data_IF_019074890598
#
_entry.id   IF_019074890598
#
_cell.length_a   1.000
_cell.length_b   1.000
_cell.length_c   1.000
_cell.angle_alpha   90.00
_cell.angle_beta   90.00
_cell.angle_gamma   90.00
#
_symmetry.space_group_name_H-M   'P 1'
#
loop_
_entity.id
_entity.type
_entity.pdbx_description
1 polymer ?
#
# COMPACT_ATOMS: atom_id res chain seq x y z
N UNK A 1 -20.01 44.92 -68.70
CA UNK A 1 -19.48 44.40 -67.20
C UNK A 1 -19.54 43.45 -67.12
N UNK A 2 -18.41 42.81 -67.20
CA UNK A 2 -18.00 40.80 -66.81
C UNK A 2 -18.02 40.84 -64.94
N UNK A 3 -19.30 40.53 -64.44
CA UNK A 3 -18.80 40.18 -63.45
C UNK A 3 -18.30 38.27 -63.14
N UNK A 4 -16.69 38.80 -62.23
CA UNK A 4 -15.79 37.82 -61.59
C UNK A 4 -16.49 37.15 -60.52
N UNK A 5 -16.64 35.86 -60.84
CA UNK A 5 -17.10 35.44 -59.43
C UNK A 5 -16.14 34.38 -59.11
N UNK A 6 -15.66 34.76 -57.83
CA UNK A 6 -14.27 34.03 -56.83
C UNK A 6 -15.13 32.74 -56.49
N UNK A 7 -14.37 31.57 -56.44
CA UNK A 7 -14.46 30.60 -55.87
C UNK A 7 -14.49 30.50 -54.38
N UNK A 8 -15.18 30.26 -53.55
CA UNK A 8 -15.01 30.29 -51.74
C UNK A 8 -14.84 28.65 -51.27
N UNK A 9 -13.62 28.67 -51.10
CA UNK A 9 -12.74 27.28 -50.41
C UNK A 9 -13.14 26.77 -49.14
N UNK A 10 -14.45 26.24 -48.92
CA UNK A 10 -14.28 26.08 -47.59
C UNK A 10 -13.06 25.00 -47.06
N UNK A 11 -12.58 25.50 -45.92
CA UNK A 11 -11.31 24.45 -45.63
C UNK A 11 -11.90 24.29 -43.82
N UNK A 12 -12.55 22.68 -44.42
CA UNK A 12 -12.15 21.90 -43.15
C UNK A 12 -11.72 21.20 -42.64
N UNK A 13 -11.58 22.57 -40.63
CA UNK A 13 -10.27 21.58 -39.99
C UNK A 13 -11.25 20.31 -39.36
N UNK A 14 -10.60 19.37 -39.73
CA UNK A 14 -10.64 18.21 -38.80
C UNK A 14 -9.89 18.47 -37.54
N UNK A 15 -10.90 18.58 -36.98
CA UNK A 15 -10.18 18.44 -34.84
C UNK A 15 -9.99 16.58 -35.24
N UNK A 16 -8.67 16.60 -34.89
CA UNK A 16 -8.20 15.65 -34.46
C UNK A 16 -8.34 15.27 -32.87
N UNK A 17 -9.36 14.95 -32.35
CA UNK A 17 -9.86 14.00 -31.24
C UNK A 17 -8.55 12.95 -31.01
N UNK A 18 -7.66 13.61 -30.16
CA UNK A 18 -6.57 12.31 -29.37
C UNK A 18 -7.27 11.38 -28.34
N UNK A 19 -7.84 10.68 -28.46
CA UNK A 19 -7.96 9.44 -27.58
C UNK A 19 -7.10 8.79 -27.14
N UNK A 20 -6.55 9.51 -25.75
CA UNK A 20 -5.75 8.89 -24.93
C UNK A 20 -6.96 7.87 -24.48
N UNK A 21 -6.06 6.40 -24.95
CA UNK A 21 -6.35 5.23 -23.80
C UNK A 21 -6.85 5.35 -22.71
N UNK A 22 -7.85 5.30 -22.00
CA UNK A 22 -8.31 5.57 -20.61
C UNK A 22 -7.42 4.94 -19.56
N UNK A 23 -6.55 5.37 -19.06
CA UNK A 23 -5.89 4.52 -18.13
C UNK A 23 -6.54 4.26 -17.07
N UNK A 24 -6.36 2.88 -16.92
CA UNK A 24 -6.74 2.19 -15.32
C UNK A 24 -6.74 3.23 -14.15
N UNK A 25 -7.70 3.04 -13.30
CA UNK A 25 -7.98 3.98 -11.95
C UNK A 25 -6.66 3.31 -11.34
N UNK A 26 -6.10 4.81 -10.15
CA UNK A 26 -5.03 4.67 -9.29
C UNK A 26 -5.91 3.46 -7.98
N UNK A 27 -4.97 2.76 -7.67
CA UNK A 27 -5.19 2.24 -6.40
C UNK A 27 -4.04 2.49 -4.84
N UNK A 28 -4.47 3.93 -4.28
CA UNK A 28 -3.48 4.17 -3.69
C UNK A 28 -3.60 3.62 -2.34
N UNK A 29 -4.38 2.87 -1.84
CA UNK A 29 -4.50 2.43 -0.25
C UNK A 29 -5.34 0.82 -0.38
N UNK A 30 -5.31 0.15 0.70
CA UNK A 30 -6.11 -1.44 1.09
C UNK A 30 -7.27 -1.09 0.77
N UNK A 31 -8.24 -1.84 -0.09
CA UNK A 31 -9.48 -1.68 -0.61
C UNK A 31 -9.88 -0.52 -1.58
N UNK A 32 -8.44 0.19 -2.14
CA UNK A 32 -8.72 1.26 -2.87
C UNK A 32 -9.01 2.60 -2.64
N UNK A 33 -9.50 3.45 -3.73
CA UNK A 33 -9.54 5.07 -3.50
C UNK A 33 -10.61 5.26 -2.36
N UNK A 34 -11.63 4.42 -2.28
CA UNK A 34 -12.55 5.05 -1.32
C UNK A 34 -12.53 4.03 -0.19
N UNK A 35 -11.37 2.75 -0.17
CA UNK A 35 -11.53 1.76 0.48
C UNK A 35 -12.52 1.50 1.16
N UNK A 36 -13.81 0.84 0.25
CA UNK A 36 -14.57 -0.25 0.05
C UNK A 36 -14.42 -1.29 -0.81
N UNK A 37 -13.32 -1.27 -1.68
CA UNK A 37 -13.20 -2.28 -2.38
C UNK A 37 -13.48 -2.83 -4.00
N UNK A 38 -14.23 -1.51 -3.77
CA UNK A 38 -14.75 -1.36 -5.48
C UNK A 38 -13.75 -0.56 -6.15
N UNK A 39 -14.09 -1.09 -7.89
CA UNK A 39 -12.78 -0.71 -8.84
C UNK A 39 -14.48 -0.12 -9.65
N UNK A 40 -14.45 1.11 -9.96
CA UNK A 40 -15.14 2.04 -11.71
C UNK A 40 -14.52 1.24 -13.05
N UNK A 41 -13.91 0.27 -12.90
CA UNK A 41 -13.21 -1.03 -13.99
C UNK A 41 -14.69 -1.21 -14.71
N UNK A 42 -14.34 -0.96 -16.29
CA UNK A 42 -15.08 -1.66 -17.60
C UNK A 42 -14.32 -2.83 -18.49
N UNK A 43 -14.54 -3.58 -19.10
CA UNK A 43 -14.29 -4.31 -20.16
C UNK A 43 -12.88 -5.13 -19.71
N UNK A 44 -13.12 -5.64 -17.99
CA UNK A 44 -12.29 -6.48 -17.28
C UNK A 44 -12.33 -7.79 -18.18
N UNK A 45 -11.14 -8.93 -18.17
CA UNK A 45 -11.13 -10.21 -19.30
C UNK A 45 -11.84 -11.18 -18.51
N UNK A 46 -12.65 -11.78 -19.03
CA UNK A 46 -13.52 -13.06 -17.77
C UNK A 46 -12.64 -13.98 -17.80
N UNK A 47 -11.67 -14.41 -18.68
CA UNK A 47 -11.03 -15.53 -19.20
C UNK A 47 -9.57 -15.08 -18.89
N UNK A 48 -8.77 -15.52 -18.42
CA UNK A 48 -7.05 -15.45 -17.99
C UNK A 48 -6.53 -16.75 -18.08
N UNK A 49 -5.40 -16.85 -18.35
CA UNK A 49 -4.22 -17.93 -18.67
C UNK A 49 -2.77 -17.45 -18.11
N UNK A 50 -1.75 -18.17 -17.89
CA UNK A 50 -0.46 -17.65 -18.09
C UNK A 50 -0.64 -17.17 -19.25
N UNK A 51 -0.91 -17.32 -20.57
CA UNK A 51 -0.50 -17.26 -22.29
C UNK A 51 -1.86 -16.12 -22.22
N UNK A 52 -2.75 -15.83 -21.74
CA UNK A 52 -3.60 -14.91 -22.35
C UNK A 52 -4.44 -14.07 -20.85
N UNK A 53 -4.63 -12.54 -21.68
CA UNK A 53 -4.71 -11.36 -21.15
C UNK A 53 -4.00 -11.13 -19.81
N UNK A 54 -2.47 -11.73 -19.81
CA UNK A 54 -1.49 -11.27 -18.63
C UNK A 54 -0.48 -10.43 -19.98
N UNK A 55 -0.42 -9.38 -19.09
CA UNK A 55 0.41 -8.28 -20.15
C UNK A 55 1.88 -9.03 -19.35
N UNK A 56 2.42 -8.92 -18.34
CA UNK A 56 3.44 -8.91 -17.94
C UNK A 56 3.44 -10.09 -16.20
N UNK A 57 4.44 -10.68 -15.90
CA UNK A 57 4.75 -11.44 -15.29
C UNK A 57 6.08 -11.00 -14.58
N UNK A 58 6.32 -10.57 -12.94
CA UNK A 58 7.23 -10.31 -12.86
C UNK A 58 7.45 -10.93 -11.29
N UNK A 59 8.82 -11.72 -10.78
CA UNK A 59 9.27 -12.55 -9.63
C UNK A 59 9.39 -11.21 -8.96
N UNK A 60 9.00 -11.43 -7.49
CA UNK A 60 8.95 -10.38 -6.55
C UNK A 60 9.58 -11.65 -4.97
N UNK A 61 11.03 -11.08 -4.72
CA UNK A 61 11.68 -12.37 -3.93
C UNK A 61 10.66 -11.99 -2.36
N UNK A 62 10.98 -13.14 -1.98
CA UNK A 62 10.68 -13.60 -0.42
C UNK A 62 8.73 -13.76 -0.45
N UNK A 63 8.29 -13.04 0.70
CA UNK A 63 7.23 -13.87 1.29
C UNK A 63 6.41 -12.01 1.37
N UNK A 64 5.05 -11.73 0.52
CA UNK A 64 3.99 -10.95 0.77
C UNK A 64 3.07 -11.33 0.96
N UNK A 65 2.38 -10.52 1.70
CA UNK A 65 0.53 -10.79 1.42
C UNK A 65 -0.19 -9.06 1.82
N UNK A 66 0.24 -8.17 1.56
CA UNK A 66 0.26 -6.86 1.22
C UNK A 66 -0.51 -6.54 -0.12
N UNK A 67 -1.82 -6.11 -0.19
CA UNK A 67 -1.56 -6.14 -1.55
C UNK A 67 -1.14 -4.54 -1.94
N UNK A 68 -0.69 -4.33 -3.64
CA UNK A 68 -0.27 -4.08 -4.49
C UNK A 68 -0.96 -2.46 -4.22
N UNK A 69 -0.37 -1.57 -4.44
CA UNK A 69 -0.57 -0.44 -4.44
C UNK A 69 -0.57 0.77 -5.44
N UNK A 70 -1.43 0.96 -6.47
CA UNK A 70 -1.09 1.83 -7.72
C UNK A 70 -1.15 3.28 -7.81
N UNK A 71 -0.12 4.25 -7.77
CA UNK A 71 -0.22 5.42 -7.89
C UNK A 71 0.18 5.60 -10.09
N UNK A 72 -0.42 6.32 -11.01
CA UNK A 72 0.54 6.82 -11.77
C UNK A 72 1.20 5.43 -12.61
N UNK A 73 1.99 5.55 -12.85
CA UNK A 73 3.13 4.47 -13.28
C UNK A 73 3.56 3.44 -12.23
N UNK A 74 3.58 3.73 -11.42
CA UNK A 74 4.23 2.65 -10.36
C UNK A 74 2.85 1.80 -9.59
N UNK A 75 3.57 0.41 -9.35
CA UNK A 75 2.96 -0.29 -8.38
C UNK A 75 3.87 -0.73 -7.41
N UNK A 76 3.30 -0.65 -6.15
CA UNK A 76 4.45 -0.40 -5.03
C UNK A 76 3.69 -2.04 -3.97
N UNK A 77 4.39 -2.62 -3.55
CA UNK A 77 4.22 -3.33 -2.43
C UNK A 77 5.62 -3.62 -1.75
N UNK A 78 5.17 -4.52 -0.49
CA UNK A 78 6.22 -4.83 0.09
C UNK A 78 6.33 -6.13 0.65
N UNK A 79 7.88 -6.66 0.85
CA UNK A 79 8.03 -8.43 1.10
C UNK A 79 8.98 -8.12 1.87
N UNK A 80 9.08 -9.52 2.43
CA UNK A 80 10.38 -9.86 3.46
C UNK A 80 10.74 -11.31 3.48
N UNK A 81 11.79 -11.54 3.55
CA UNK A 81 12.21 -12.93 4.57
C UNK A 81 11.20 -13.72 5.08
N UNK A 82 11.68 -15.45 4.75
CA UNK A 82 10.49 -15.94 5.57
C UNK A 82 10.87 -16.07 6.71
N UNK A 83 11.63 -16.26 7.14
CA UNK A 83 13.12 -15.96 8.55
C UNK A 83 12.14 -14.28 9.40
N UNK A 84 11.57 -13.29 8.25
CA UNK A 84 11.24 -12.19 8.37
C UNK A 84 12.40 -11.20 9.04
N UNK A 85 14.13 -11.51 8.48
CA UNK A 85 14.99 -10.93 9.11
C UNK A 85 15.27 -9.77 7.85
N UNK A 86 14.97 -9.37 7.21
CA UNK A 86 14.69 -8.83 5.87
C UNK A 86 13.34 -8.22 5.57
N UNK A 87 13.11 -6.65 5.70
CA UNK A 87 11.88 -6.46 5.37
C UNK A 87 12.48 -5.05 4.02
N UNK A 88 11.51 -5.25 2.91
CA UNK A 88 11.76 -4.87 1.74
C UNK A 88 10.22 -3.80 1.30
N UNK A 89 10.38 -2.59 0.48
CA UNK A 89 9.60 -2.59 -0.39
C UNK A 89 10.41 -2.43 -2.04
N UNK A 90 8.97 -2.81 -2.86
CA UNK A 90 9.34 -3.15 -4.53
C UNK A 90 8.09 -2.13 -5.13
N UNK A 91 8.76 -1.25 -6.03
CA UNK A 91 8.21 -0.48 -7.20
C UNK A 91 8.58 -1.47 -8.57
N UNK A 92 7.29 -1.71 -9.02
CA UNK A 92 7.27 -2.34 -10.44
C UNK A 92 6.65 -1.21 -11.40
N UNK A 93 6.97 -1.19 -12.74
CA UNK A 93 6.53 -0.23 -13.98
C UNK A 93 5.36 -0.91 -14.23
N UNK A 94 4.27 -0.41 -14.02
CA UNK A 94 2.87 -0.37 -14.45
C UNK A 94 2.73 -1.19 -16.15
N UNK A 95 2.99 -0.50 -16.48
CA UNK A 95 3.44 -0.66 -17.70
C UNK A 95 4.26 -1.75 -18.33
N UNK A 96 5.15 -2.05 -17.85
CA UNK A 96 6.30 -3.08 -18.46
C UNK A 96 6.39 -4.05 -17.26
N UNK A 97 6.15 -3.73 -15.98
CA UNK A 97 6.67 -5.22 -15.29
C UNK A 97 7.67 -4.95 -14.86
N UNK A 98 8.72 -4.13 -15.08
CA UNK A 98 10.18 -4.12 -15.08
C UNK A 98 9.75 -3.39 -13.74
N UNK A 99 11.17 -4.04 -12.45
CA UNK A 99 11.39 -3.60 -11.31
C UNK A 99 12.11 -2.10 -11.31
N UNK A 100 11.42 -0.86 -10.71
CA UNK A 100 11.86 -0.26 -10.90
C UNK A 100 12.92 0.52 -8.90
N UNK A 101 12.44 0.15 -8.07
CA UNK A 101 13.27 -0.01 -7.01
C UNK A 101 13.07 -1.12 -6.22
N UNK A 102 14.23 -1.91 -5.75
CA UNK A 102 13.82 -2.70 -4.53
C UNK A 102 14.52 -2.97 -3.81
N UNK A 103 14.20 -2.57 -2.16
CA UNK A 103 14.90 -1.32 -1.27
C UNK A 103 14.54 -2.15 -0.46
N UNK A 104 15.86 -2.64 0.76
CA UNK A 104 15.12 -3.24 2.02
C UNK A 104 15.76 -2.40 2.74
N UNK A 105 14.95 -1.94 3.72
CA UNK A 105 14.30 -0.84 4.89
C UNK A 105 14.73 -1.56 6.10
N UNK A 106 14.51 -2.64 6.25
CA UNK A 106 15.08 -3.06 7.57
C UNK A 106 15.36 -4.23 7.93
N UNK A 107 16.29 -4.21 8.81
CA UNK A 107 16.94 -5.61 9.44
C UNK A 107 16.41 -5.66 10.80
N UNK A 108 16.18 -7.25 11.46
CA UNK A 108 15.46 -7.63 12.36
C UNK A 108 16.22 -8.72 12.86
N UNK A 109 17.18 -8.98 13.97
CA UNK A 109 18.19 -9.35 14.22
C UNK A 109 17.17 -10.59 15.03
N UNK A 110 16.62 -10.48 15.99
CA UNK A 110 15.06 -11.54 16.44
C UNK A 110 13.77 -11.11 16.21
N UNK A 111 13.25 -11.31 15.08
CA UNK A 111 11.58 -11.39 14.33
C UNK A 111 10.66 -11.71 15.18
N UNK A 112 9.99 -11.51 15.57
CA UNK A 112 8.84 -11.69 16.29
C UNK A 112 8.18 -12.85 15.77
N UNK A 113 7.67 -13.65 16.25
CA UNK A 113 6.67 -14.99 15.69
C UNK A 113 5.47 -14.45 14.66
N UNK A 114 5.45 -15.29 13.47
CA UNK A 114 4.35 -14.47 12.74
C UNK A 114 3.57 -16.21 12.04
N UNK A 115 3.02 -16.26 12.34
CA UNK A 115 1.75 -17.69 11.83
C UNK A 115 1.79 -17.67 10.51
N UNK A 116 2.31 -18.81 10.21
CA UNK A 116 1.77 -19.64 8.97
C UNK A 116 0.95 -18.88 7.97
N UNK A 117 -0.46 -18.31 8.39
CA UNK A 117 -1.03 -17.92 7.55
C UNK A 117 -1.11 -16.13 7.42
N UNK A 118 -0.21 -16.06 7.96
CA UNK A 118 0.36 -14.40 8.09
C UNK A 118 1.97 -14.33 6.92
N UNK A 119 2.58 -13.04 6.95
CA UNK A 119 4.18 -13.42 6.42
C UNK A 119 4.44 -11.85 7.33
N UNK A 120 5.67 -11.42 7.30
CA UNK A 120 6.38 -10.62 7.88
C UNK A 120 6.36 -8.74 7.02
N UNK A 121 5.33 -8.94 5.95
CA UNK A 121 4.74 -8.33 5.17
C UNK A 121 3.30 -8.48 4.88
N UNK A 122 2.66 -8.22 5.56
CA UNK A 122 0.96 -8.05 5.33
C UNK A 122 0.50 -6.69 5.36
N UNK A 123 0.84 -5.95 6.33
CA UNK A 123 0.19 -4.10 5.90
C UNK A 123 0.54 -4.11 4.55
N UNK A 124 -0.70 -3.76 4.18
CA UNK A 124 -0.34 -2.69 2.71
C UNK A 124 -0.02 -1.55 2.86
N UNK A 125 0.66 -1.25 1.93
CA UNK A 125 1.07 0.41 2.00
C UNK A 125 0.20 0.93 1.81
N UNK A 126 0.27 2.96 1.77
CA UNK A 126 -0.56 3.95 1.47
C UNK A 126 0.74 4.84 0.62
N UNK A 127 0.00 5.02 -0.99
CA UNK A 127 0.66 5.84 -1.60
C UNK A 127 0.60 7.04 -2.02
N UNK A 128 1.10 8.72 -2.04
CA UNK A 128 -0.02 9.83 -2.77
C UNK A 128 1.07 10.19 -3.08
N UNK A 129 0.95 11.24 -4.07
CA UNK A 129 1.89 11.79 -5.41
C UNK A 129 3.24 12.21 -4.39
N UNK A 130 4.22 11.62 -4.94
CA UNK A 130 5.85 11.75 -4.46
C UNK A 130 6.05 11.05 -3.23
N UNK A 131 5.39 10.36 -2.65
CA UNK A 131 5.74 9.55 -1.36
C UNK A 131 4.75 8.44 -1.31
N UNK A 132 5.60 7.05 -0.57
CA UNK A 132 4.45 5.82 -0.05
C UNK A 132 4.90 5.82 1.25
N UNK A 133 4.25 4.90 2.32
CA UNK A 133 4.46 5.29 3.43
C UNK A 133 4.07 3.11 3.38
N UNK A 134 5.35 2.65 4.45
CA UNK A 134 5.28 1.27 4.27
C UNK A 134 5.27 1.14 5.77
N UNK A 135 4.49 -0.04 6.38
CA UNK A 135 4.94 -0.15 7.67
C UNK A 135 5.12 -2.01 7.39
N UNK A 136 5.53 -2.38 8.89
CA UNK A 136 5.82 -4.12 9.29
C UNK A 136 5.15 -4.16 10.18
N UNK A 137 4.47 -3.29 11.06
CA UNK A 137 4.53 -3.31 12.52
C UNK A 137 5.64 -2.88 13.40
N UNK A 138 5.65 -3.45 14.56
CA UNK A 138 6.80 -3.18 15.40
C UNK A 138 7.80 -3.56 15.12
N UNK A 139 8.98 -4.30 13.93
CA UNK A 139 10.09 -3.85 12.68
C UNK A 139 10.56 -2.76 12.28
N UNK A 140 9.07 -1.86 11.70
CA UNK A 140 8.99 -0.12 11.37
C UNK A 140 8.39 0.09 10.44
N UNK A 141 8.38 1.68 10.48
CA UNK A 141 7.27 2.34 9.44
C UNK A 141 8.01 2.81 8.55
N UNK A 142 8.34 3.47 7.21
CA UNK A 142 9.09 4.16 6.32
C UNK A 142 8.24 4.92 5.40
N UNK A 143 8.88 6.16 5.38
CA UNK A 143 8.09 7.67 4.29
C UNK A 143 9.34 7.44 3.07
N UNK A 144 9.16 7.03 1.81
CA UNK A 144 9.83 6.79 0.86
C UNK A 144 9.44 8.17 0.00
N UNK A 145 10.41 8.21 -0.85
CA UNK A 145 10.29 9.17 -1.69
C UNK A 145 10.30 8.40 -3.27
N UNK A 146 8.51 8.05 -3.88
CA UNK A 146 8.64 7.47 -5.02
C UNK A 146 9.57 7.25 -5.92
N UNK A 147 9.99 8.95 -6.56
CA UNK A 147 10.94 8.89 -7.88
C UNK A 147 12.57 8.41 -7.40
N UNK A 148 12.78 8.54 -6.06
CA UNK A 148 14.03 7.93 -5.68
C UNK A 148 14.54 7.07 -5.12
N UNK A 149 13.55 6.18 -4.38
CA UNK A 149 13.68 5.45 -3.45
C UNK A 149 14.37 5.55 -2.36
N UNK A 150 14.78 6.89 -1.93
CA UNK A 150 15.08 7.13 -0.74
C UNK A 150 14.34 7.79 0.61
N UNK A 151 14.49 7.00 1.43
CA UNK A 151 13.92 7.16 2.71
C UNK A 151 13.76 8.53 3.02
N UNK A 152 12.19 9.54 3.01
CA UNK A 152 12.11 10.40 4.01
C UNK A 152 12.35 10.40 5.56
N UNK A 153 11.80 9.51 6.13
CA UNK A 153 11.58 9.13 7.62
C UNK A 153 11.43 8.18 7.51
N UNK A 154 11.49 7.36 9.02
CA UNK A 154 11.07 6.11 9.28
C UNK A 154 11.14 5.97 10.81
N UNK A 155 10.45 5.20 11.74
CA UNK A 155 9.74 5.66 12.86
C UNK A 155 10.15 3.86 13.17
N UNK A 156 10.56 3.29 14.53
CA UNK A 156 10.72 1.90 14.83
C UNK A 156 10.73 1.34 16.46
N UNK A 157 10.33 2.88 17.00
CA UNK A 157 9.62 2.95 18.64
C UNK A 157 8.40 2.50 19.04
N UNK A 158 7.49 2.25 17.99
CA UNK A 158 6.12 1.47 18.37
C UNK A 158 6.02 0.11 17.92
N UNK A 159 6.27 -0.49 19.37
CA UNK A 159 6.87 -1.67 19.71
C UNK A 159 5.29 -2.15 20.43
N UNK A 160 4.75 -3.18 20.11
CA UNK A 160 3.91 -4.51 20.68
C UNK A 160 4.17 -6.04 19.97
N UNK A 161 3.53 -6.74 20.95
CA UNK A 161 3.73 -8.17 20.64
C UNK A 161 2.53 -8.67 19.79
N UNK A 162 2.88 -8.31 18.09
CA UNK A 162 1.59 -8.74 17.37
C UNK A 162 1.40 -10.27 17.44
N UNK A 163 1.49 -10.93 18.11
CA UNK A 163 1.18 -12.67 18.35
C UNK A 163 1.02 -13.10 17.45
N UNK A 164 0.59 -13.12 16.01
CA UNK A 164 0.46 -13.78 14.78
C UNK A 164 1.16 -12.99 14.22
N UNK A 165 2.11 -12.05 14.14
CA UNK A 165 2.44 -11.13 13.31
C UNK A 165 1.35 -9.63 12.66
N UNK A 166 2.17 -8.41 12.10
CA UNK A 166 1.41 -7.46 11.71
C UNK A 166 0.76 -8.07 10.74
N UNK A 167 -0.97 -7.14 10.55
CA UNK A 167 -1.64 -6.88 9.78
C UNK A 167 -1.95 -5.90 9.36
N UNK A 168 -2.13 -4.81 10.27
CA UNK A 168 -3.09 -3.64 10.13
C UNK A 168 -2.27 -2.74 9.08
N UNK A 169 -3.03 -2.31 7.86
CA UNK A 169 -2.62 -1.06 7.36
C UNK A 169 -2.79 0.13 7.39
N UNK A 170 -1.70 1.10 7.27
CA UNK A 170 -1.87 2.81 7.29
C UNK A 170 -2.99 3.42 6.42
N UNK A 171 -3.44 4.26 6.60
CA UNK A 171 -4.30 5.19 5.95
C UNK A 171 -3.77 6.41 6.51
N UNK A 172 -4.09 7.49 4.97
CA UNK A 172 -4.11 9.08 5.04
C UNK A 172 -5.16 9.53 5.32
N UNK A 173 -5.50 10.43 6.50
CA UNK A 173 -6.48 11.25 6.14
C UNK A 173 -5.82 12.79 6.45
N UNK A 174 -6.34 13.75 5.53
CA UNK A 174 -5.48 14.78 5.49
C UNK A 174 -4.33 15.25 6.08
N UNK A 175 -3.41 15.74 6.13
CA UNK A 175 -1.71 15.86 7.00
C UNK A 175 -1.45 14.38 7.59
N UNK A 176 -2.25 13.25 8.09
CA UNK A 176 -1.70 12.23 9.11
C UNK A 176 -1.92 11.17 8.34
N UNK A 177 -0.74 10.48 8.75
CA UNK A 177 -0.52 9.06 8.87
C UNK A 177 -1.16 8.43 9.49
N UNK A 178 -2.10 7.67 9.86
CA UNK A 178 -2.81 6.78 10.97
C UNK A 178 -2.72 5.28 10.54
N UNK A 179 -1.86 5.01 11.78
CA UNK A 179 -1.61 3.64 12.04
C UNK A 179 -2.57 2.63 13.64
N UNK A 180 -3.09 1.80 13.25
CA UNK A 180 -3.17 0.41 14.32
C UNK A 180 -2.47 -0.09 15.04
N UNK A 181 -2.45 -0.44 16.48
CA UNK A 181 -1.37 -1.57 16.56
C UNK A 181 -2.29 -2.31 17.89
N UNK A 182 -2.37 -3.22 16.92
CA UNK A 182 -3.32 -4.57 18.08
C UNK A 182 -2.17 -5.38 18.54
N UNK A 183 -1.43 -5.18 19.35
CA UNK A 183 -0.97 -6.31 20.14
C UNK A 183 -1.38 -7.22 21.27
N UNK A 184 -0.49 -8.29 21.36
CA UNK A 184 -1.48 -9.22 22.14
C UNK A 184 -0.82 -8.24 23.94
N UNK A 185 0.09 -7.62 23.90
CA UNK A 185 0.21 -6.68 25.04
C UNK A 185 0.16 -5.28 24.98
N UNK A 186 0.24 -4.29 24.09
CA UNK A 186 -0.11 -3.21 23.82
C UNK A 186 -1.29 -3.26 22.52
N UNK A 187 -2.15 -2.22 22.91
CA UNK A 187 -3.55 -1.78 21.68
C UNK A 187 -3.12 -0.28 21.83
N UNK A 188 -3.00 0.55 20.50
CA UNK A 188 -3.24 1.67 20.54
C UNK A 188 -3.80 2.65 18.80
N UNK A 189 -3.88 3.15 19.04
CA UNK A 189 -3.80 3.99 17.31
C UNK A 189 -3.02 5.23 17.46
N UNK A 190 -1.97 4.97 16.49
CA UNK A 190 -1.14 6.27 16.34
C UNK A 190 -1.54 7.48 15.23
N UNK A 191 -1.64 8.43 14.89
CA UNK A 191 -0.75 9.42 14.28
C UNK A 191 -0.15 10.34 14.35
N UNK A 192 0.51 10.10 12.75
CA UNK A 192 1.98 10.83 12.57
C UNK A 192 1.78 11.75 11.39
N UNK A 193 2.59 12.59 11.43
CA UNK A 193 2.30 14.20 10.82
C UNK A 193 3.29 13.27 9.91
N UNK A 194 2.39 13.29 8.32
CA UNK A 194 3.32 12.20 7.24
C UNK A 194 3.97 12.80 6.17
N UNK A 195 4.66 13.90 6.14
CA UNK A 195 5.41 14.70 6.04
C UNK A 195 6.87 14.44 6.48
N UNK A 196 7.06 14.39 7.80
CA UNK A 196 8.07 14.27 9.13
C UNK A 196 8.18 13.16 9.84
N UNK A 197 6.80 12.27 9.57
CA UNK A 197 6.71 11.15 10.86
C UNK A 197 6.98 11.57 11.89
N UNK A 198 6.39 12.33 12.67
CA UNK A 198 6.54 12.97 14.07
C UNK A 198 5.38 12.66 14.71
N UNK A 199 4.87 12.16 15.88
CA UNK A 199 3.94 11.43 16.40
C UNK A 199 2.86 12.90 16.40
N UNK A 200 1.59 13.43 15.95
CA UNK A 200 0.80 13.93 16.54
C UNK A 200 -0.36 13.95 17.66
N UNK A 201 -0.46 12.71 17.59
CA UNK A 201 -1.38 11.98 19.10
C UNK A 201 -1.06 10.83 19.03
N UNK A 202 -1.07 9.90 20.39
CA UNK A 202 -1.70 8.57 20.02
C UNK A 202 -2.50 8.46 21.30
N UNK A 203 -3.69 7.28 21.05
CA UNK A 203 -4.82 6.67 21.50
C UNK A 203 -4.22 5.37 22.35
N UNK A 204 -4.53 5.31 22.99
CA UNK A 204 -4.34 3.11 23.87
C UNK A 204 -6.07 3.09 24.00
N UNK A 205 -5.59 2.24 23.33
CA UNK A 205 -7.46 1.16 24.40
C UNK A 205 -7.67 1.51 25.75
N UNK A 206 -8.93 2.34 25.37
CA UNK A 206 -9.49 1.86 27.05
C UNK A 206 -10.55 1.14 27.53
N UNK A 207 -10.87 0.40 26.77
CA UNK A 207 -12.09 -0.84 26.77
C UNK A 207 -11.18 -1.87 27.20
N UNK A 208 -11.57 -2.54 28.54
CA UNK A 208 -11.15 -3.65 28.33
C UNK A 208 -12.03 -4.91 28.40
N UNK A 209 -11.27 -5.69 27.36
CA UNK A 209 -12.03 -6.77 26.49
C UNK A 209 -11.93 -8.07 27.09
N UNK A 210 -11.25 -8.36 28.71
CA UNK A 210 -10.92 -9.41 29.57
C UNK A 210 -10.11 -10.74 28.39
N UNK A 211 -9.49 -9.43 28.13
CA UNK A 211 -8.20 -10.57 26.98
C UNK A 211 -6.53 -10.58 27.54
N UNK A 212 -6.37 -10.24 28.32
CA UNK A 212 -5.63 -10.41 29.12
C UNK A 212 -5.65 -10.98 30.68
N UNK A 213 -4.93 -12.12 30.98
CA UNK A 213 -5.02 -12.52 32.43
C UNK A 213 -4.04 -12.64 33.19
N UNK A 214 -4.10 -11.66 34.58
CA UNK A 214 -2.59 -11.14 34.50
C UNK A 214 -1.47 -10.81 33.68
N UNK A 215 -1.80 -9.78 33.25
CA UNK A 215 -1.08 -9.10 32.03
C UNK A 215 -0.64 -9.98 30.56
N UNK A 216 -0.94 -11.41 30.80
CA UNK A 216 -0.75 -12.12 29.77
C UNK A 216 -1.84 -12.65 28.79
N UNK A 217 -1.50 -12.82 27.51
CA UNK A 217 -2.62 -13.02 26.37
C UNK A 217 -3.49 -14.62 27.41
N UNK A 218 -4.63 -13.74 27.33
CA UNK A 218 -5.40 -15.44 27.28
C UNK A 218 -5.34 -16.13 25.77
N UNK A 219 -5.39 -17.50 26.14
CA UNK A 219 -6.22 -17.86 24.39
C UNK A 219 -7.64 -17.80 23.71
N UNK A 220 -7.62 -16.20 23.87
CA UNK A 220 -9.24 -15.87 23.62
C UNK A 220 -9.06 -15.90 22.05
N UNK A 221 -10.17 -16.45 21.62
CA UNK A 221 -10.26 -16.10 20.30
C UNK A 221 -10.89 -14.89 19.77
N UNK A 222 -11.24 -13.97 20.71
CA UNK A 222 -11.79 -12.53 20.05
C UNK A 222 -10.53 -11.60 19.72
N UNK A 223 -9.23 -11.79 19.75
CA UNK A 223 -8.30 -10.71 18.67
C UNK A 223 -8.68 -10.98 17.03
N UNK A 224 -9.39 -11.67 16.61
CA UNK A 224 -9.70 -11.78 15.06
C UNK A 224 -10.75 -11.02 14.89
N UNK A 225 -11.48 -10.42 16.00
CA UNK A 225 -12.44 -9.35 15.79
C UNK A 225 -12.33 -7.73 15.70
N UNK A 226 -11.36 -7.57 16.24
CA UNK A 226 -11.01 -6.11 16.19
C UNK A 226 -9.71 -6.08 15.49
N UNK A 227 -9.12 -6.74 14.52
CA UNK A 227 -8.19 -6.25 13.77
C UNK A 227 -8.38 -6.36 12.27
N UNK A 228 -10.17 -7.27 12.05
CA UNK A 228 -10.63 -7.03 10.45
C UNK A 228 -12.11 -5.87 10.66
N UNK A 229 -12.46 -4.95 11.67
CA UNK A 229 -12.89 -4.32 11.47
C UNK A 229 -12.81 -2.87 11.08
#
# INVERSE_FOLDING_TARGET
>A
MKRTSLPFAAILAGALFSISPARAADWPQFRGPDGDGHAAAKGLPLNWSESQNVKWKTPIHGKAWSSPVILGDQVWLTTATEDGKELSAVCVNRDSGKIIHDLKLFEVANPQFCHKFNSYASPTPVIEQGRIYVTFGSPGTACLDTKTGKVLWERRDFVCNHFRGAGSSPIIFENLLIMNYDGSDFQFIVALDKKTGKTVWRKERSVDYRDLKDGKPEEVMDFYNASIA
#
